data_IF_068956411928
#
_entry.id   IF_068956411928
#
_cell.length_a   1.000
_cell.length_b   1.000
_cell.length_c   1.000
_cell.angle_alpha   90.00
_cell.angle_beta   90.00
_cell.angle_gamma   90.00
#
_symmetry.space_group_name_H-M   'P 1'
#
loop_
_entity.id
_entity.type
_entity.pdbx_description
1 polymer ?
#
# COMPACT_ATOMS: atom_id res chain seq x y z
N UNK A 1 -26.93 -0.83 39.47
CA UNK A 1 -26.24 0.17 39.32
C UNK A 1 -26.17 0.46 37.53
N UNK A 2 -26.72 1.69 37.23
CA UNK A 2 -26.87 2.22 35.93
C UNK A 2 -25.18 3.03 35.43
N UNK A 3 -24.56 2.20 34.91
CA UNK A 3 -23.47 2.68 34.65
C UNK A 3 -23.72 4.18 34.08
N UNK A 4 -23.19 5.38 34.38
CA UNK A 4 -23.43 6.03 33.93
C UNK A 4 -22.75 6.35 32.76
N UNK A 5 -23.56 7.11 31.21
CA UNK A 5 -22.84 7.17 29.77
C UNK A 5 -21.99 8.36 30.01
N UNK A 6 -20.61 8.06 30.36
CA UNK A 6 -19.58 9.10 30.37
C UNK A 6 -19.12 9.31 28.69
N UNK A 7 -19.53 10.38 28.26
CA UNK A 7 -19.33 10.05 26.64
C UNK A 7 -17.79 10.34 26.41
N UNK A 8 -17.75 9.50 25.44
CA UNK A 8 -16.28 9.30 24.82
C UNK A 8 -15.41 10.79 24.66
N UNK A 9 -14.53 11.22 24.99
CA UNK A 9 -13.70 12.29 24.49
C UNK A 9 -12.92 12.02 23.50
N UNK A 10 -12.32 11.04 22.96
CA UNK A 10 -11.71 10.86 21.91
C UNK A 10 -11.36 9.13 21.59
N UNK A 11 -11.18 8.95 20.83
CA UNK A 11 -11.20 7.57 19.94
C UNK A 11 -9.76 7.72 19.09
N UNK A 12 -8.59 6.77 19.17
CA UNK A 12 -7.59 6.21 18.98
C UNK A 12 -8.38 4.80 18.04
N UNK A 13 -7.67 4.82 16.61
CA UNK A 13 -7.81 3.96 16.17
C UNK A 13 -5.86 3.64 15.30
N UNK A 14 -5.74 2.51 15.76
CA UNK A 14 -4.06 1.95 15.36
C UNK A 14 -4.21 0.83 14.85
N UNK A 15 -3.36 0.87 13.33
CA UNK A 15 -3.70 0.42 12.66
C UNK A 15 -2.15 -0.60 12.15
N UNK A 16 -2.23 -1.30 12.24
CA UNK A 16 -0.34 -2.16 12.56
C UNK A 16 -0.20 -3.12 10.89
N UNK A 17 0.32 -2.19 10.13
CA UNK A 17 0.83 -2.42 8.75
C UNK A 17 1.82 -3.47 8.44
N UNK A 18 0.91 -4.23 7.42
CA UNK A 18 1.65 -5.58 7.30
C UNK A 18 1.19 -6.82 8.13
N UNK A 19 0.59 -7.01 9.29
CA UNK A 19 0.08 -7.20 10.37
C UNK A 19 -1.13 -8.42 9.60
N UNK A 20 -1.34 -9.15 9.22
CA UNK A 20 -2.15 -10.28 9.15
C UNK A 20 -2.85 -10.99 9.73
N UNK A 21 -3.91 -11.52 9.95
CA UNK A 21 -3.98 -12.71 11.30
C UNK A 21 -4.98 -13.73 10.70
N UNK A 22 -4.09 -13.96 9.60
CA UNK A 22 -4.86 -15.58 8.18
C UNK A 22 -5.66 -14.84 6.90
N UNK A 23 -6.10 -15.35 6.17
CA UNK A 23 -6.84 -14.71 4.71
C UNK A 23 -8.51 -14.20 5.12
N UNK A 24 -8.47 -13.31 4.01
CA UNK A 24 -9.67 -13.34 3.98
C UNK A 24 -10.44 -13.77 3.26
N UNK A 25 -11.88 -14.38 3.44
CA UNK A 25 -12.74 -15.25 2.65
C UNK A 25 -12.67 -15.33 1.39
N UNK A 26 -12.34 -14.21 0.77
CA UNK A 26 -12.07 -13.99 -0.74
C UNK A 26 -10.16 -14.06 -1.23
N UNK A 27 -9.70 -14.72 -0.33
CA UNK A 27 -8.25 -14.62 -0.40
C UNK A 27 -7.54 -15.44 -1.59
N UNK A 28 -8.92 -16.20 -1.75
CA UNK A 28 -8.37 -17.22 -3.12
C UNK A 28 -8.56 -16.70 -4.63
N UNK A 29 -9.51 -15.42 -4.48
CA UNK A 29 -9.52 -14.74 -5.86
C UNK A 29 -8.38 -13.51 -6.18
N UNK A 30 -7.68 -13.19 -4.77
CA UNK A 30 -6.48 -11.76 -4.56
C UNK A 30 -4.69 -13.07 -4.73
N UNK A 31 -5.28 -14.87 -5.21
CA UNK A 31 -4.14 -15.61 -4.77
C UNK A 31 -3.08 -15.25 -3.80
N UNK A 32 -3.74 -15.22 -2.19
CA UNK A 32 -3.45 -14.57 -1.13
C UNK A 32 -3.79 -16.16 0.08
N UNK A 33 -4.11 -17.48 -0.76
CA UNK A 33 -4.67 -18.61 0.19
C UNK A 33 -3.30 -18.87 0.94
N UNK A 34 -3.94 -19.01 2.45
CA UNK A 34 -2.64 -19.20 3.58
C UNK A 34 -1.78 -18.22 3.92
N UNK A 35 -2.42 -16.99 3.37
CA UNK A 35 -1.67 -15.76 3.78
C UNK A 35 -1.80 -15.72 5.56
N UNK A 36 -1.14 -15.62 6.51
CA UNK A 36 -1.21 -15.50 7.77
C UNK A 36 -0.16 -15.60 8.75
N UNK A 37 0.40 -13.32 8.54
CA UNK A 37 1.84 -12.68 8.49
C UNK A 37 1.79 -13.52 9.99
N UNK A 38 1.15 -13.05 11.18
CA UNK A 38 1.05 -12.88 12.32
C UNK A 38 1.99 -14.81 12.87
N UNK A 39 0.70 -15.16 12.83
CA UNK A 39 0.92 -16.61 13.23
C UNK A 39 2.56 -17.28 12.29
N UNK A 40 2.93 -16.73 11.43
CA UNK A 40 4.07 -17.66 10.55
C UNK A 40 5.05 -16.69 11.20
N UNK A 41 4.78 -15.74 11.26
CA UNK A 41 5.74 -14.78 12.32
C UNK A 41 6.28 -15.83 13.73
N UNK A 42 4.75 -15.96 14.52
CA UNK A 42 4.86 -16.69 15.81
C UNK A 42 5.22 -17.87 15.75
N UNK A 43 5.60 -18.56 14.58
CA UNK A 43 5.96 -20.27 14.25
C UNK A 43 7.56 -19.92 13.91
N UNK A 44 8.02 -18.91 13.20
CA UNK A 44 9.34 -18.75 13.02
C UNK A 44 10.06 -18.27 14.39
N UNK A 45 9.84 -17.52 14.95
CA UNK A 45 10.14 -16.98 15.89
C UNK A 45 10.41 -18.14 17.94
N UNK A 46 9.54 -18.96 17.69
CA UNK A 46 9.46 -19.57 18.37
C UNK A 46 8.08 -19.55 19.41
N UNK A 47 7.45 -18.27 18.69
CA UNK A 47 6.50 -17.87 20.21
C UNK A 47 6.37 -16.49 19.97
N UNK A 48 5.41 -15.97 20.10
CA UNK A 48 5.24 -14.27 20.26
C UNK A 48 4.64 -14.01 21.86
N UNK A 49 5.39 -12.71 22.64
CA UNK A 49 5.04 -12.82 24.21
C UNK A 49 4.28 -10.93 23.50
N UNK A 50 3.05 -11.36 23.71
CA UNK A 50 1.95 -9.75 23.35
C UNK A 50 1.06 -9.84 24.62
N UNK A 51 1.35 -9.41 25.83
CA UNK A 51 0.97 -9.67 27.07
C UNK A 51 -0.56 -8.27 26.95
N UNK A 52 -0.07 -7.31 26.43
CA UNK A 52 -1.00 -6.66 25.66
C UNK A 52 -2.26 -6.88 25.41
N UNK A 53 -2.00 -7.21 23.89
CA UNK A 53 -3.04 -8.35 22.65
C UNK A 53 -3.60 -9.44 23.46
N UNK A 54 -2.82 -9.91 24.36
CA UNK A 54 -3.09 -11.45 24.91
C UNK A 54 -4.39 -10.98 25.79
N UNK A 55 -3.97 -10.29 26.63
CA UNK A 55 -5.39 -9.68 27.40
C UNK A 55 -6.43 -9.30 26.89
N UNK A 56 -6.42 -8.92 26.05
CA UNK A 56 -7.29 -8.33 25.35
C UNK A 56 -8.24 -9.06 24.46
N UNK A 57 -7.47 -10.26 24.05
CA UNK A 57 -8.29 -11.58 23.93
C UNK A 57 -7.53 -11.70 22.07
N UNK A 58 -6.13 -11.51 21.43
CA UNK A 58 -5.79 -11.47 20.34
C UNK A 58 -5.86 -13.19 20.46
N UNK A 59 -5.46 -14.09 21.01
CA UNK A 59 -5.34 -15.56 21.25
C UNK A 59 -6.77 -15.57 20.73
N UNK A 60 -8.01 -15.13 21.20
CA UNK A 60 -9.45 -16.23 20.60
C UNK A 60 -9.87 -15.40 19.12
N UNK A 61 -9.13 -15.01 18.32
CA UNK A 61 -9.61 -14.06 17.10
C UNK A 61 -8.59 -15.57 15.98
N UNK A 62 -7.36 -15.81 16.44
CA UNK A 62 -6.34 -17.39 15.91
C UNK A 62 -5.23 -17.72 16.75
N UNK A 63 -5.52 -18.98 16.30
CA UNK A 63 -4.36 -19.39 17.27
C UNK A 63 -2.53 -19.16 16.97
N UNK A 64 -2.45 -18.11 17.98
CA UNK A 64 -1.42 -17.70 17.32
C UNK A 64 -0.11 -18.40 19.06
N UNK A 65 1.05 -18.97 18.11
CA UNK A 65 2.20 -19.49 19.18
C UNK A 65 2.62 -18.27 20.05
N UNK A 66 2.32 -18.75 21.51
CA UNK A 66 2.63 -17.59 22.65
C UNK A 66 1.91 -17.00 22.87
N UNK A 67 0.79 -16.72 22.11
CA UNK A 67 -0.15 -15.97 22.64
C UNK A 67 -1.72 -16.99 23.21
N UNK A 68 -2.15 -17.05 24.49
CA UNK A 68 -2.99 -17.83 24.88
C UNK A 68 -4.80 -17.30 25.05
N UNK A 69 -5.44 -17.97 24.56
CA UNK A 69 -6.98 -17.63 24.20
C UNK A 69 -7.45 -17.84 25.89
N UNK A 70 -6.86 -16.17 26.27
CA UNK A 70 -7.52 -16.01 27.89
C UNK A 70 -9.19 -15.86 27.98
N UNK A 71 -9.74 -16.70 29.27
CA UNK A 71 -10.99 -16.75 29.45
C UNK A 71 -11.46 -15.72 29.99
N UNK A 72 -11.37 -14.65 30.50
CA UNK A 72 -12.22 -13.61 30.43
C UNK A 72 -11.40 -12.04 30.23
N UNK A 73 -11.14 -11.89 28.50
CA UNK A 73 -10.36 -10.62 27.89
C UNK A 73 -10.92 -9.10 28.92
N UNK A 74 -10.21 -8.47 28.65
CA UNK A 74 -10.19 -6.80 29.60
C UNK A 74 -10.41 -6.10 28.35
N UNK A 75 -10.65 -6.64 27.03
CA UNK A 75 -11.03 -5.73 26.19
C UNK A 75 -12.16 -6.43 25.10
N UNK A 76 -12.54 -6.17 24.00
CA UNK A 76 -13.22 -6.39 23.24
C UNK A 76 -12.30 -6.98 21.85
N UNK A 77 -12.73 -8.21 21.12
CA UNK A 77 -11.98 -8.80 19.89
C UNK A 77 -13.43 -9.43 18.84
N UNK A 78 -12.49 -9.38 17.75
CA UNK A 78 -13.37 -9.97 17.00
C UNK A 78 -12.49 -9.90 15.42
N UNK A 79 -13.02 -10.11 14.26
CA UNK A 79 -12.21 -10.16 12.98
C UNK A 79 -13.50 -9.18 12.32
N UNK A 80 -12.87 -8.79 11.01
CA UNK A 80 -14.00 -7.59 9.75
C UNK A 80 -13.55 -8.25 8.79
N UNK A 81 -14.52 -8.46 7.74
CA UNK A 81 -14.36 -9.02 6.45
C UNK A 81 -14.59 -7.14 5.85
N UNK A 82 -13.60 -6.93 4.78
CA UNK A 82 -13.83 -6.19 3.43
C UNK A 82 -14.91 -6.20 3.15
N UNK A 83 -15.70 -5.39 2.93
CA UNK A 83 -16.95 -4.96 1.88
C UNK A 83 -16.05 -4.73 0.60
N UNK A 84 -15.76 -3.35 0.36
CA UNK A 84 -14.84 -3.00 -0.81
C UNK A 84 -14.34 -4.16 -1.80
N UNK A 85 -14.52 -4.35 -3.52
CA UNK A 85 -14.36 -4.80 -4.00
C UNK A 85 -12.82 -4.93 -4.45
N UNK A 86 -12.44 -3.73 -4.00
CA UNK A 86 -10.66 -3.83 -4.14
C UNK A 86 -9.53 -3.91 -3.07
N UNK A 87 -8.46 -4.59 -3.54
CA UNK A 87 -7.61 -5.25 -2.27
C UNK A 87 -6.09 -4.02 -2.49
N UNK A 88 -6.27 -3.42 -1.72
CA UNK A 88 -4.98 -2.56 -2.03
C UNK A 88 -5.38 -1.61 -0.73
N UNK A 89 -3.99 -0.48 -0.87
CA UNK A 89 -3.77 -0.09 1.04
C UNK A 89 -4.95 1.43 0.63
N UNK A 90 -4.85 1.59 -0.62
CA UNK A 90 -5.79 2.82 -0.76
C UNK A 90 -7.37 2.55 0.16
N UNK A 91 -8.38 1.79 -0.82
CA UNK A 91 -9.06 1.07 -0.74
C UNK A 91 -9.76 0.40 0.72
N UNK A 92 -8.66 0.17 1.31
CA UNK A 92 -8.76 -0.44 2.83
C UNK A 92 -8.32 0.93 3.87
N UNK A 93 -8.06 2.13 3.80
CA UNK A 93 -7.66 3.05 4.44
C UNK A 93 -9.33 3.74 3.95
N UNK A 94 -9.70 3.62 3.19
CA UNK A 94 -11.40 4.37 2.64
C UNK A 94 -12.23 3.58 3.63
N UNK A 95 -12.31 2.40 3.60
CA UNK A 95 -13.49 1.69 4.39
C UNK A 95 -13.02 1.75 5.84
N UNK A 96 -11.96 1.42 5.96
CA UNK A 96 -11.67 1.83 7.64
C UNK A 96 -12.23 3.22 8.29
N UNK A 97 -12.13 4.75 6.75
CA UNK A 97 -12.70 5.24 7.11
C UNK A 97 -14.35 5.78 6.83
N UNK A 98 -14.90 4.81 7.03
CA UNK A 98 -16.24 4.72 6.44
C UNK A 98 -16.73 5.00 4.96
N UNK A 99 -16.03 5.34 3.72
CA UNK A 99 -15.89 4.64 2.34
C UNK A 99 -15.58 3.36 1.78
N UNK A 100 -16.89 2.43 1.58
CA UNK A 100 -16.89 1.20 0.75
C UNK A 100 -16.40 1.77 -1.27
N UNK A 101 -16.06 1.00 -1.39
CA UNK A 101 -15.75 0.92 -3.22
C UNK A 101 -16.91 -0.34 -3.63
N UNK A 102 -17.72 -0.36 -4.30
CA UNK A 102 -18.45 -1.02 -5.29
C UNK A 102 -17.74 -1.37 -6.58
N UNK A 103 -16.31 -0.93 -7.09
CA UNK A 103 -15.74 -1.61 -8.09
C UNK A 103 -13.87 -1.17 -7.65
N UNK A 104 -13.49 -2.05 -8.02
CA UNK A 104 -11.52 -2.58 -7.73
C UNK A 104 -10.79 -1.04 -8.36
N UNK A 105 -10.06 -0.34 -8.18
CA UNK A 105 -8.98 0.39 -8.68
C UNK A 105 -8.33 -0.67 -10.20
N UNK A 106 -8.09 -0.24 -11.30
CA UNK A 106 -7.57 -0.86 -12.38
C UNK A 106 -5.80 -1.21 -11.46
N UNK A 107 -5.89 -2.49 -12.22
CA UNK A 107 -4.19 -3.20 -12.23
C UNK A 107 -3.64 -3.46 -13.36
N UNK A 108 -2.24 -3.15 -13.51
CA UNK A 108 -1.62 -3.50 -14.71
C UNK A 108 -0.48 -4.67 -14.46
N UNK A 109 -0.64 -5.82 -14.75
CA UNK A 109 -0.16 -6.76 -14.51
C UNK A 109 0.97 -7.09 -15.38
N UNK A 110 0.74 -6.43 -16.64
CA UNK A 110 1.80 -6.31 -17.86
C UNK A 110 2.45 -5.06 -17.67
N UNK A 111 2.27 -4.01 -17.46
CA UNK A 111 2.55 -2.59 -17.66
C UNK A 111 1.21 -2.36 -18.16
N UNK A 112 1.34 -1.10 -18.15
CA UNK A 112 0.62 0.14 -18.87
C UNK A 112 0.10 0.76 -20.02
N UNK A 113 -0.85 0.35 -21.24
CA UNK A 113 -0.79 -0.04 -22.09
C UNK A 113 -0.21 1.45 -23.22
N UNK A 114 -0.03 1.15 -24.37
CA UNK A 114 1.03 2.37 -25.15
C UNK A 114 0.46 3.49 -25.27
N UNK A 115 -1.06 3.79 -25.03
CA UNK A 115 -1.97 5.25 -25.29
C UNK A 115 -0.92 5.76 -23.80
N UNK A 116 -1.07 5.57 -22.39
CA UNK A 116 -0.64 5.73 -21.02
C UNK A 116 0.65 6.15 -21.44
N UNK A 117 1.31 5.34 -21.64
CA UNK A 117 2.85 5.80 -21.55
C UNK A 117 2.98 6.48 -22.70
N UNK A 118 2.60 7.07 -24.01
CA UNK A 118 2.92 7.89 -24.70
C UNK A 118 2.32 9.25 -24.43
N UNK A 119 1.50 9.27 -23.91
CA UNK A 119 0.65 10.31 -23.16
C UNK A 119 1.51 10.99 -22.00
N UNK A 120 1.92 10.04 -21.26
CA UNK A 120 2.99 10.36 -20.17
C UNK A 120 4.03 11.25 -20.37
N UNK A 121 4.80 10.36 -21.77
CA UNK A 121 5.83 11.05 -22.10
C UNK A 121 5.94 11.67 -23.14
N UNK A 122 5.13 12.34 -23.34
CA UNK A 122 4.41 13.71 -24.27
C UNK A 122 4.10 14.69 -23.01
N UNK A 123 3.51 14.90 -21.98
CA UNK A 123 3.14 15.57 -21.19
C UNK A 123 4.28 15.79 -20.39
N UNK A 124 4.77 14.82 -20.33
CA UNK A 124 6.74 15.05 -19.28
C UNK A 124 7.70 15.71 -20.19
N UNK A 125 7.92 15.09 -21.52
CA UNK A 125 8.65 15.52 -22.66
C UNK A 125 9.55 14.84 -22.66
N UNK A 126 10.04 13.50 -22.01
CA UNK A 126 10.80 12.83 -21.94
C UNK A 126 10.69 11.39 -22.04
N UNK A 127 10.97 10.39 -22.69
CA UNK A 127 11.04 9.14 -22.76
C UNK A 127 11.01 8.51 -21.50
N UNK A 128 10.43 7.16 -20.91
CA UNK A 128 10.49 6.73 -19.86
C UNK A 128 11.42 5.58 -20.40
N UNK A 129 11.67 4.79 -19.10
CA UNK A 129 12.21 3.11 -19.61
C UNK A 129 11.42 2.41 -18.17
N UNK A 130 11.22 1.18 -18.88
CA UNK A 130 10.59 0.25 -17.67
C UNK A 130 9.05 -0.19 -18.11
N UNK A 131 8.04 0.14 -17.59
CA UNK A 131 6.72 -0.04 -17.64
C UNK A 131 6.48 -1.87 -17.34
N UNK A 132 6.65 -2.19 -16.44
CA UNK A 132 6.47 -3.65 -16.26
C UNK A 132 6.31 -3.75 -14.66
N UNK A 133 5.56 -4.83 -14.30
CA UNK A 133 5.32 -4.91 -12.64
C UNK A 133 6.47 -5.41 -12.30
N UNK A 134 6.87 -4.89 -11.25
CA UNK A 134 8.33 -5.28 -10.16
C UNK A 134 8.34 -4.81 -9.06
N UNK A 135 8.99 -5.30 -8.26
CA UNK A 135 8.98 -4.36 -6.92
C UNK A 135 10.20 -3.11 -7.03
N UNK A 136 9.88 -2.41 -6.24
CA UNK A 136 10.75 -0.99 -6.23
C UNK A 136 12.44 -1.00 -6.45
N UNK A 137 12.68 -2.20 -4.98
CA UNK A 137 14.14 -2.51 -5.41
C UNK A 137 15.05 -3.10 -6.18
N UNK A 138 14.07 -4.11 -6.64
CA UNK A 138 14.29 -5.13 -8.24
C UNK A 138 14.47 -4.22 -9.43
N UNK A 139 13.41 -3.23 -9.46
CA UNK A 139 13.60 -2.21 -10.65
C UNK A 139 14.35 -1.25 -10.67
N UNK A 140 14.94 -0.84 -9.51
CA UNK A 140 15.86 0.08 -9.26
C UNK A 140 17.11 -0.43 -9.74
N UNK A 141 17.40 -1.79 -8.68
CA UNK A 141 18.74 -2.36 -9.38
C UNK A 141 18.88 -2.56 -10.50
N UNK A 142 17.27 -2.88 -11.93
CA UNK A 142 17.97 -3.52 -12.95
C UNK A 142 18.28 -2.32 -13.84
N UNK A 143 17.71 -1.43 -14.14
CA UNK A 143 17.43 -0.06 -14.57
C UNK A 143 18.12 1.15 -14.23
N UNK A 144 18.50 1.20 -12.93
CA UNK A 144 19.15 2.08 -12.18
C UNK A 144 20.35 2.84 -13.28
N UNK A 145 20.93 1.69 -13.56
CA UNK A 145 22.09 2.45 -14.50
C UNK A 145 21.99 3.21 -15.63
N UNK A 146 21.12 2.51 -16.31
CA UNK A 146 20.54 3.03 -17.94
C UNK A 146 19.70 4.10 -16.78
N UNK A 147 19.34 4.52 -16.19
CA UNK A 147 18.41 5.41 -16.16
C UNK A 147 19.29 7.13 -16.01
N UNK A 148 20.44 6.39 -14.94
CA UNK A 148 21.56 7.43 -14.39
C UNK A 148 22.98 7.78 -16.09
N UNK A 149 22.34 7.10 -17.23
CA UNK A 149 23.27 7.42 -18.11
C UNK A 149 22.16 7.89 -19.32
N UNK A 150 20.87 7.86 -19.17
CA UNK A 150 19.99 8.30 -20.27
C UNK A 150 19.03 9.49 -19.72
N UNK A 151 19.15 9.71 -18.35
CA UNK A 151 17.92 10.90 -17.97
C UNK A 151 16.30 10.43 -18.04
N UNK A 152 16.18 9.19 -18.55
CA UNK A 152 14.68 8.73 -18.24
C UNK A 152 14.50 7.91 -17.22
N UNK A 153 12.79 8.55 -17.37
CA UNK A 153 12.36 8.22 -15.69
C UNK A 153 12.33 6.66 -15.46
N UNK A 154 11.94 5.60 -14.51
CA UNK A 154 11.81 4.38 -14.42
C UNK A 154 10.40 4.39 -14.36
N UNK A 155 9.69 3.95 -15.49
CA UNK A 155 8.19 3.88 -15.20
C UNK A 155 8.17 2.26 -14.43
N UNK A 156 7.41 2.26 -13.36
CA UNK A 156 6.76 1.06 -13.29
C UNK A 156 5.59 0.54 -12.37
N UNK A 157 4.99 -1.10 -12.50
CA UNK A 157 3.69 -0.99 -11.09
C UNK A 157 4.19 -1.94 -10.15
N UNK A 158 3.03 -2.34 -9.99
CA UNK A 158 3.30 -4.19 -8.65
C UNK A 158 1.82 -4.52 -8.76
N UNK A 159 1.65 -5.50 -7.73
CA UNK A 159 0.41 -5.70 -7.50
C UNK A 159 -0.70 -5.23 -7.76
N UNK A 160 -0.29 -3.98 -6.94
CA UNK A 160 -0.97 -2.98 -6.53
C UNK A 160 -1.78 -1.85 -7.54
N UNK A 161 -2.43 -1.53 -7.31
CA UNK A 161 -3.01 -0.33 -8.32
C UNK A 161 -2.32 1.27 -8.33
N UNK A 162 -1.33 0.80 -8.99
CA UNK A 162 -0.40 1.94 -8.54
C UNK A 162 0.45 2.26 -10.14
N UNK A 163 0.85 4.07 -10.21
CA UNK A 163 1.55 4.42 -11.22
C UNK A 163 3.25 4.57 -10.43
N UNK A 164 4.44 4.03 -10.73
CA UNK A 164 5.00 4.46 -9.96
C UNK A 164 6.17 5.10 -10.95
N UNK A 165 7.01 6.16 -10.44
CA UNK A 165 8.19 6.68 -11.12
C UNK A 165 9.51 6.90 -10.31
N UNK A 166 10.70 5.97 -10.48
CA UNK A 166 11.61 5.90 -10.20
C UNK A 166 12.49 6.99 -10.64
N UNK A 167 13.14 7.35 -10.10
CA UNK A 167 14.70 8.44 -10.26
C UNK A 167 15.44 8.79 -9.41
N UNK A 168 16.92 8.41 -9.80
CA UNK A 168 17.99 9.09 -8.98
C UNK A 168 18.57 10.85 -8.81
N UNK A 169 18.42 10.76 -7.63
CA UNK A 169 18.01 12.48 -6.89
C UNK A 169 19.22 13.25 -7.95
N UNK A 170 20.69 12.91 -8.40
CA UNK A 170 21.96 13.53 -8.95
C UNK A 170 21.01 13.81 -10.39
N UNK A 171 20.15 13.03 -10.82
CA UNK A 171 19.83 13.04 -12.50
C UNK A 171 18.47 13.79 -12.61
N UNK A 172 17.26 13.37 -12.17
CA UNK A 172 16.13 14.28 -11.99
C UNK A 172 15.84 14.85 -11.04
N UNK A 173 15.73 15.94 -10.55
CA UNK A 173 15.58 16.52 -9.46
C UNK A 173 14.33 16.47 -8.64
N UNK A 174 14.24 16.10 -7.20
CA UNK A 174 12.67 15.79 -6.81
C UNK A 174 11.86 16.68 -6.69
N UNK A 175 11.52 17.69 -7.01
CA UNK A 175 10.67 19.01 -7.54
C UNK A 175 10.40 18.20 -9.09
N UNK A 176 11.19 17.85 -10.16
CA UNK A 176 10.88 17.53 -11.29
C UNK A 176 10.18 15.94 -11.00
N UNK A 177 10.69 15.21 -10.44
CA UNK A 177 10.25 13.68 -10.06
C UNK A 177 8.39 14.03 -9.67
N UNK A 178 8.40 14.95 -8.48
CA UNK A 178 7.06 15.43 -7.56
C UNK A 178 6.45 15.91 -8.97
N UNK A 179 6.33 16.36 -10.07
CA UNK A 179 5.53 17.81 -10.92
C UNK A 179 5.50 16.63 -12.49
N UNK A 180 6.24 15.45 -12.54
CA UNK A 180 5.80 14.21 -13.34
C UNK A 180 5.13 13.11 -12.74
N UNK A 181 5.05 13.14 -11.55
CA UNK A 181 4.12 12.56 -10.61
C UNK A 181 2.83 13.08 -10.47
N UNK A 182 2.61 14.19 -10.71
CA UNK A 182 1.59 15.66 -11.01
C UNK A 182 0.99 14.79 -11.92
N UNK A 183 1.45 15.33 -13.17
CA UNK A 183 1.11 15.20 -14.29
C UNK A 183 0.37 13.82 -14.61
N UNK A 184 0.99 12.49 -14.00
CA UNK A 184 0.86 11.24 -13.88
C UNK A 184 -0.39 11.17 -13.52
N UNK A 185 -1.10 11.70 -12.46
CA UNK A 185 -1.93 11.44 -11.83
C UNK A 185 -3.09 12.58 -12.29
N UNK A 186 -2.67 13.57 -13.12
CA UNK A 186 -4.29 14.07 -14.03
C UNK A 186 -4.54 13.01 -15.32
N UNK A 187 -3.36 12.49 -15.87
CA UNK A 187 -3.59 11.77 -16.79
C UNK A 187 -3.88 10.46 -16.79
N UNK A 188 -4.05 9.58 -15.28
CA UNK A 188 -4.29 8.90 -14.93
C UNK A 188 -6.10 8.77 -14.52
N UNK A 189 -7.04 8.89 -15.74
CA UNK A 189 -8.64 9.05 -15.32
C UNK A 189 -8.85 7.64 -16.09
N UNK A 190 -10.32 7.40 -15.88
CA UNK A 190 -11.36 7.05 -16.37
C UNK A 190 -11.18 5.55 -15.96
N UNK A 191 -10.97 4.57 -16.94
CA UNK A 191 -10.24 3.13 -17.05
C UNK A 191 -8.64 2.77 -16.33
N UNK A 192 -7.66 3.83 -16.59
CA UNK A 192 -6.97 4.18 -15.86
C UNK A 192 -6.51 4.90 -14.74
N UNK A 193 -7.59 5.25 -14.22
CA UNK A 193 -7.19 5.55 -12.66
C UNK A 193 -6.63 4.86 -11.75
N UNK A 194 -5.56 4.97 -11.67
CA UNK A 194 -5.18 4.00 -10.25
C UNK A 194 -5.28 4.51 -8.91
N UNK A 195 -5.14 3.39 -8.33
CA UNK A 195 -4.90 4.73 -6.58
C UNK A 195 -4.23 5.44 -6.31
N UNK A 196 -2.96 5.19 -6.10
CA UNK A 196 -2.16 5.97 -6.61
C UNK A 196 -0.76 6.21 -7.81
N UNK A 197 -0.35 7.40 -7.95
CA UNK A 197 0.97 7.83 -8.32
C UNK A 197 1.89 7.90 -7.26
N UNK A 198 2.86 6.85 -7.54
CA UNK A 198 4.70 7.50 -6.00
C UNK A 198 5.47 7.46 -6.95
N UNK A 199 5.81 8.88 -6.64
CA UNK A 199 7.50 9.06 -6.58
C UNK A 199 8.07 8.45 -5.94
N UNK A 200 9.35 7.71 -6.29
CA UNK A 200 10.52 6.49 -5.93
C UNK A 200 11.74 7.37 -5.90
N UNK A 201 12.10 8.55 -5.40
CA UNK A 201 13.81 8.49 -5.21
C UNK A 201 14.59 7.81 -4.69
N UNK A 202 15.73 7.47 -5.17
CA UNK A 202 17.01 6.78 -4.96
C UNK A 202 18.69 7.15 -5.33
N UNK A 203 19.09 6.75 -4.42
CA UNK A 203 20.80 7.32 -4.42
C UNK A 203 21.47 6.14 -4.96
N UNK A 204 22.98 6.60 -4.60
CA UNK A 204 23.91 5.58 -4.67
C UNK A 204 24.23 5.04 -6.36
N UNK A 205 25.15 4.47 -6.84
CA UNK A 205 25.63 4.16 -7.84
C UNK A 205 25.41 2.25 -8.04
N UNK A 206 25.54 1.83 -9.52
CA UNK A 206 25.36 0.24 -9.84
C UNK A 206 25.88 -0.55 -8.94
N UNK A 207 25.00 -1.33 -8.03
CA UNK A 207 25.68 -2.09 -6.70
C UNK A 207 25.14 -1.82 -5.65
N UNK A 208 24.65 -1.04 -5.52
CA UNK A 208 24.66 -0.04 -3.79
C UNK A 208 23.21 0.94 -4.11
N UNK A 209 22.38 0.94 -4.81
CA UNK A 209 21.34 1.93 -5.27
C UNK A 209 20.38 1.94 -4.16
N UNK A 210 20.13 2.73 -3.33
CA UNK A 210 19.12 3.01 -2.07
C UNK A 210 17.86 4.02 -2.29
N UNK A 211 17.01 3.48 -1.95
CA UNK A 211 15.51 4.57 -1.64
C UNK A 211 16.10 5.66 -0.84
N UNK A 212 15.71 6.88 -1.30
CA UNK A 212 15.41 7.82 -0.43
C UNK A 212 14.37 7.71 0.87
N UNK A 213 14.28 8.24 1.51
CA UNK A 213 12.70 8.60 2.74
C UNK A 213 11.91 9.76 1.73
N UNK A 214 12.25 10.34 0.64
CA UNK A 214 11.75 11.31 -0.03
C UNK A 214 10.76 11.00 -1.00
N UNK A 215 10.03 9.51 -0.81
CA UNK A 215 8.53 9.10 -1.40
C UNK A 215 7.54 9.54 -0.89
N UNK A 216 6.90 9.66 -2.18
CA UNK A 216 5.40 11.22 -1.72
C UNK A 216 4.62 9.93 -2.97
N UNK A 217 3.68 10.02 -2.15
CA UNK A 217 2.31 9.20 -3.13
C UNK A 217 1.38 10.03 -3.33
N UNK A 218 0.92 10.39 -4.72
CA UNK A 218 -0.19 11.24 -4.96
C UNK A 218 -1.77 10.36 -5.27
N UNK A 219 -2.23 10.04 -4.12
CA UNK A 219 -3.18 9.25 -4.03
C UNK A 219 -4.64 9.92 -4.77
N UNK A 220 -5.90 9.03 -4.91
CA UNK A 220 -6.77 9.92 -5.42
C UNK A 220 -7.49 10.58 -4.08
N UNK A 221 -8.55 11.56 -4.36
CA UNK A 221 -9.21 11.37 -3.39
C UNK A 221 -10.84 10.22 -3.05
N UNK A 222 -11.18 9.92 -1.55
CA UNK A 222 -12.16 9.35 -1.44
C UNK A 222 -13.51 9.95 -2.46
N UNK A 223 -14.34 9.39 -2.86
CA UNK A 223 -15.36 9.30 -3.21
C UNK A 223 -16.61 10.45 -2.66
N UNK A 224 -16.56 10.14 -1.63
CA UNK A 224 -17.22 10.79 -0.13
C UNK A 224 -16.52 11.05 0.79
N UNK A 225 -17.48 11.93 1.90
CA UNK A 225 -17.15 12.33 3.14
C UNK A 225 -16.72 10.82 4.17
N UNK A 226 -14.99 11.52 5.00
CA UNK A 226 -14.58 10.09 5.42
C UNK A 226 -15.08 10.79 6.79
N UNK A 227 -14.69 9.76 7.92
CA UNK A 227 -15.01 10.25 9.16
C UNK A 227 -13.74 10.93 9.94
N UNK A 228 -13.39 11.68 8.82
CA UNK A 228 -12.18 12.58 9.27
C UNK A 228 -12.92 13.93 8.44
N UNK A 229 -13.84 13.87 7.90
CA UNK A 229 -14.52 15.66 7.39
C UNK A 229 -15.48 15.71 8.13
N UNK A 230 -15.68 14.80 9.44
CA UNK A 230 -16.98 15.06 10.74
C UNK A 230 -16.51 15.88 11.66
#
# INVERSE_FOLDING_TARGET
MTRGNVPLRAVALVVLDSVGIGGAPDAAAFGDEGSATLQHVAEAAGGLRLPHLESWGLGRVARIAGVAPVEYPSGAYGSMVERSAGKDTTTGHWEIAGVVLSEPFPTFPNGFPPEVIDAFEAAVGVPCIGNVAASGTEIIARLGERHMATGKPIVYTSADSVFQIAAHVDVIPLERLYEMCSIARDLLQGPFRVGRVIARPFRGGPGSFERTPDRHDFSVAPPGDTVLDL
#
